data_IF_089175660685
#
_entry.id   IF_089175660685
#
_cell.length_a   1.000
_cell.length_b   1.000
_cell.length_c   1.000
_cell.angle_alpha   90.00
_cell.angle_beta   90.00
_cell.angle_gamma   90.00
#
_symmetry.space_group_name_H-M   'P 1'
#
loop_
_entity.id
_entity.type
_entity.pdbx_description
1 polymer ?
#
# COMPACT_ATOMS: atom_id res chain seq x y z
N UNK A 1 -6.14 10.18 12.92
CA UNK A 1 -5.11 8.83 12.73
C UNK A 1 -4.22 9.16 14.06
N UNK A 2 -4.25 8.03 15.39
CA UNK A 2 -3.85 8.11 16.23
C UNK A 2 -1.81 7.68 15.74
N UNK A 3 -1.05 8.57 16.40
CA UNK A 3 0.48 8.06 16.23
C UNK A 3 0.53 6.69 16.20
N UNK A 4 0.33 6.27 16.90
CA UNK A 4 0.38 4.51 16.88
C UNK A 4 -0.09 3.91 15.88
N UNK A 5 -1.01 4.27 15.06
CA UNK A 5 -1.40 3.29 13.63
C UNK A 5 -0.95 4.14 12.69
N UNK A 6 -0.59 5.39 12.51
CA UNK A 6 0.87 5.93 11.65
C UNK A 6 1.90 5.17 11.63
N UNK A 7 2.26 5.03 13.03
CA UNK A 7 3.65 4.24 12.96
C UNK A 7 3.96 3.18 12.54
N UNK A 8 2.79 2.57 12.91
CA UNK A 8 2.82 1.01 12.05
C UNK A 8 2.77 0.88 10.61
N UNK A 9 1.74 1.64 10.73
CA UNK A 9 1.27 1.84 8.64
C UNK A 9 2.55 2.17 8.02
N UNK A 10 3.42 3.42 8.32
CA UNK A 10 4.65 3.77 7.18
C UNK A 10 5.29 3.49 6.85
N UNK A 11 5.84 2.28 7.79
CA UNK A 11 6.93 1.38 6.96
C UNK A 11 6.49 0.74 5.70
N UNK A 12 5.47 0.29 5.93
CA UNK A 12 4.74 -0.51 4.85
C UNK A 12 4.27 0.18 3.22
N UNK A 13 3.65 1.42 3.67
CA UNK A 13 3.86 2.51 2.38
C UNK A 13 5.11 2.62 2.08
N UNK A 14 5.62 2.89 3.03
CA UNK A 14 7.18 3.48 2.01
C UNK A 14 7.81 2.17 1.64
N UNK A 15 7.62 0.97 1.53
CA UNK A 15 8.31 0.00 1.25
C UNK A 15 7.61 -0.89 -0.39
N UNK A 16 6.24 -0.18 -0.14
CA UNK A 16 5.56 -0.51 -1.70
C UNK A 16 6.15 0.94 -2.41
N UNK A 17 5.90 2.02 -1.53
CA UNK A 17 6.59 3.11 -2.54
C UNK A 17 8.42 3.01 -3.31
N UNK A 18 8.85 2.52 -2.32
CA UNK A 18 10.57 2.09 -2.97
C UNK A 18 10.36 0.97 -4.15
N UNK A 19 9.84 0.02 -4.05
CA UNK A 19 9.21 -0.69 -5.03
C UNK A 19 8.88 -0.57 -6.28
N UNK A 20 7.79 0.17 -5.80
CA UNK A 20 7.54 1.16 -7.27
C UNK A 20 8.55 2.35 -7.96
N UNK A 21 9.05 2.98 -7.05
CA UNK A 21 10.17 3.60 -7.83
C UNK A 21 11.38 2.70 -8.65
N UNK A 22 11.15 1.86 -8.33
CA UNK A 22 12.29 0.82 -8.97
C UNK A 22 11.53 0.25 -9.82
N UNK A 23 10.49 0.47 -10.81
CA UNK A 23 9.28 0.32 -11.70
C UNK A 23 10.27 1.19 -13.14
N UNK A 24 10.96 2.55 -12.10
CA UNK A 24 11.11 3.55 -13.23
C UNK A 24 12.93 3.32 -13.70
N UNK A 25 13.32 2.79 -13.00
CA UNK A 25 14.48 2.00 -13.40
C UNK A 25 14.50 0.90 -14.49
N UNK A 26 13.45 0.45 -14.88
CA UNK A 26 13.07 -0.99 -16.28
C UNK A 26 13.63 -1.78 -15.57
N UNK A 27 13.01 -2.14 -14.24
CA UNK A 27 12.73 -3.33 -13.46
C UNK A 27 11.23 -3.92 -13.11
N UNK A 28 11.04 -4.94 -13.72
CA UNK A 28 9.67 -5.42 -13.82
C UNK A 28 9.81 -6.05 -12.18
N UNK A 29 8.52 -5.38 -11.63
CA UNK A 29 8.48 -4.71 -10.19
C UNK A 29 6.65 -5.60 -9.26
N UNK A 30 6.11 -5.92 -10.59
CA UNK A 30 4.48 -6.41 -10.37
C UNK A 30 4.42 -7.11 -9.24
N UNK A 31 5.58 -8.48 -9.50
CA UNK A 31 5.39 -9.36 -8.25
C UNK A 31 5.28 -8.62 -6.91
N UNK A 32 6.79 -8.29 -7.44
CA UNK A 32 7.26 -7.98 -5.49
C UNK A 32 6.40 -6.61 -4.91
N UNK A 33 5.53 -6.03 -5.73
CA UNK A 33 4.46 -5.00 -5.24
C UNK A 33 3.46 -5.73 -4.66
N UNK A 34 3.29 -6.76 -5.30
CA UNK A 34 1.73 -7.48 -4.98
C UNK A 34 2.22 -7.99 -3.62
N UNK A 35 3.34 -8.85 -3.68
CA UNK A 35 3.69 -10.02 -2.37
C UNK A 35 4.07 -8.45 -1.18
N UNK A 36 4.49 -7.88 -1.61
CA UNK A 36 4.64 -6.79 -0.41
C UNK A 36 2.97 -6.13 0.12
N UNK A 37 2.26 -6.02 -0.84
CA UNK A 37 1.11 -5.80 -0.53
C UNK A 37 0.53 -6.92 0.42
N UNK A 38 0.45 -7.79 -0.49
CA UNK A 38 -0.10 -9.29 0.41
C UNK A 38 0.12 -9.66 1.70
N UNK A 39 1.61 -9.20 1.76
CA UNK A 39 2.19 -9.84 3.23
C UNK A 39 1.84 -8.62 4.65
N UNK A 40 1.94 -7.26 3.76
CA UNK A 40 1.09 -5.97 4.60
C UNK A 40 -0.89 -6.31 5.31
N UNK A 41 -0.93 -6.83 4.19
CA UNK A 41 -2.63 -7.44 4.54
C UNK A 41 -2.57 -8.36 6.03
N UNK A 42 -1.82 -9.10 5.26
CA UNK A 42 -1.81 -10.52 6.51
C UNK A 42 -1.29 -9.73 7.77
N UNK A 43 -0.21 -9.08 7.83
CA UNK A 43 0.11 -8.43 9.12
C UNK A 43 -0.66 -7.34 9.81
N UNK A 44 -1.31 -6.89 9.12
CA UNK A 44 -2.51 -5.48 9.61
C UNK A 44 -3.72 -6.23 9.70
N UNK A 45 -3.89 -7.60 9.08
CA UNK A 45 -5.05 -7.98 9.26
C UNK A 45 -5.36 -8.71 11.03
N UNK A 46 -4.05 -9.49 10.81
CA UNK A 46 -4.27 -10.49 12.17
C UNK A 46 -4.60 -9.33 13.83
N UNK A 47 -4.09 -7.87 13.36
CA UNK A 47 -4.21 -6.63 14.74
C UNK A 47 -5.74 -6.71 15.01
N UNK A 48 -5.94 -6.56 16.25
CA UNK A 48 -7.24 -6.37 16.88
C UNK A 48 -7.41 -4.98 16.29
N UNK A 49 -6.91 -4.07 15.73
CA UNK A 49 -7.44 -2.90 15.09
C UNK A 49 -7.10 -2.92 13.79
N UNK A 50 -7.55 -4.34 13.45
CA UNK A 50 -7.22 -4.63 11.58
C UNK A 50 -7.56 -3.34 10.92
N UNK A 51 -9.24 -3.36 10.73
CA UNK A 51 -9.94 -1.95 10.28
C UNK A 51 -9.45 -0.62 10.10
N UNK A 52 -8.98 -0.20 11.44
CA UNK A 52 -7.99 1.39 11.22
C UNK A 52 -6.59 0.90 10.61
N UNK A 53 -5.75 0.10 10.83
CA UNK A 53 -4.81 -0.08 10.61
C UNK A 53 -4.42 0.18 8.75
N UNK A 54 -5.25 -0.69 8.42
CA UNK A 54 -5.85 -1.03 6.70
C UNK A 54 -6.42 0.02 5.88
N UNK A 55 -7.63 0.70 6.88
CA UNK A 55 -8.18 1.88 6.37
C UNK A 55 -6.78 3.08 6.15
N UNK A 56 -5.95 2.63 6.87
CA UNK A 56 -5.33 3.82 7.40
C UNK A 56 -3.62 3.42 6.26
N UNK A 57 -3.66 2.08 5.88
CA UNK A 57 -2.59 1.84 4.51
C UNK A 57 -3.65 2.13 3.76
N UNK A 58 -4.54 1.92 3.14
CA UNK A 58 -5.20 2.55 1.79
C UNK A 58 -5.16 3.77 1.48
N UNK A 59 -5.40 5.03 2.77
CA UNK A 59 -5.29 6.02 2.78
C UNK A 59 -3.75 6.71 2.01
N UNK A 60 -2.94 5.82 2.57
CA UNK A 60 -1.36 5.94 2.67
C UNK A 60 -0.88 5.84 0.80
N UNK A 61 -1.62 4.81 0.55
CA UNK A 61 -1.50 4.10 -0.52
C UNK A 61 -1.88 5.25 -1.61
N UNK A 62 -2.98 5.79 -1.52
CA UNK A 62 -3.57 6.84 -2.01
C UNK A 62 -3.24 8.14 -2.38
N UNK A 63 -3.05 8.31 -1.50
CA UNK A 63 -1.76 9.85 -0.87
C UNK A 63 0.01 9.43 -2.20
N UNK A 64 0.42 8.45 -1.74
CA UNK A 64 1.36 8.97 -2.61
C UNK A 64 0.96 8.35 -3.96
N UNK A 65 -0.17 7.54 -4.37
CA UNK A 65 -0.50 7.54 -6.02
C UNK A 65 -0.75 8.83 -6.81
N UNK A 66 -1.64 9.84 -5.71
CA UNK A 66 -2.05 10.99 -5.80
C UNK A 66 -0.80 11.70 -6.53
N UNK A 67 0.01 11.63 -5.54
CA UNK A 67 1.14 13.02 -5.58
C UNK A 67 2.29 12.61 -7.05
N UNK A 68 2.22 11.71 -7.58
CA UNK A 68 3.45 10.71 -8.36
C UNK A 68 2.80 10.52 -9.15
N UNK A 69 1.50 11.11 -10.07
CA UNK A 69 0.63 11.26 -11.38
C UNK A 69 1.72 12.20 -12.66
N UNK A 70 2.53 12.06 -12.40
CA UNK A 70 3.84 12.33 -13.78
C UNK A 70 4.35 10.89 -14.32
N UNK A 71 4.52 10.15 -13.51
CA UNK A 71 5.20 8.59 -13.99
C UNK A 71 3.95 7.52 -14.11
N UNK A 72 3.41 7.21 -15.28
CA UNK A 72 2.35 6.21 -15.75
C UNK A 72 2.70 5.01 -15.04
N UNK A 73 3.70 4.29 -15.35
CA UNK A 73 3.63 2.78 -14.81
C UNK A 73 4.12 2.46 -12.94
N UNK A 74 5.06 3.81 -12.56
CA UNK A 74 4.59 3.82 -11.24
C UNK A 74 3.15 4.54 -10.78
N UNK A 75 2.40 5.37 -11.36
CA UNK A 75 1.08 4.82 -10.53
C UNK A 75 -0.02 4.37 -10.93
N UNK A 76 0.15 3.68 -11.65
CA UNK A 76 -0.57 2.35 -12.06
C UNK A 76 -0.10 1.17 -11.32
N UNK A 77 0.43 0.94 -10.75
CA UNK A 77 1.26 -0.17 -9.75
C UNK A 77 0.79 0.39 -8.63
N UNK A 78 1.22 1.77 -7.98
CA UNK A 78 0.35 2.05 -6.69
C UNK A 78 -1.07 2.25 -6.99
N UNK A 79 -1.90 2.38 -7.44
CA UNK A 79 -3.38 2.00 -8.01
C UNK A 79 -3.70 0.68 -7.85
N UNK A 80 -3.12 0.10 -8.20
CA UNK A 80 -3.28 -1.46 -8.39
C UNK A 80 -3.06 -1.85 -6.60
N UNK A 81 -2.10 -1.87 -6.53
CA UNK A 81 -2.18 -1.75 -5.01
C UNK A 81 -2.84 -1.45 -3.91
N UNK A 82 -3.74 -0.06 -4.08
CA UNK A 82 -4.87 0.79 -3.40
C UNK A 82 -6.06 -0.37 -3.75
N UNK A 83 -5.96 -0.92 -5.08
CA UNK A 83 -7.61 -1.51 -5.04
C UNK A 83 -7.21 -3.27 -4.44
N UNK A 84 -6.38 -3.58 -4.34
CA UNK A 84 -6.09 -4.85 -3.55
C UNK A 84 -6.36 -4.78 -2.05
N UNK A 85 -5.88 -3.53 -1.40
CA UNK A 85 -5.95 -3.54 -0.11
C UNK A 85 -7.35 -2.65 -0.05
N UNK A 86 -8.32 -2.05 -0.35
CA UNK A 86 -9.81 -1.82 -0.62
C UNK A 86 -10.34 -2.64 -0.52
N UNK A 87 -9.83 -3.85 -1.26
CA UNK A 87 -10.53 -5.39 -0.95
C UNK A 87 -10.28 -5.67 0.16
N UNK A 88 -9.56 -5.85 0.56
CA UNK A 88 -9.27 -6.92 1.94
C UNK A 88 -10.45 -5.90 2.78
N UNK A 89 -10.14 -4.79 2.96
CA UNK A 89 -10.87 -3.78 3.89
C UNK A 89 -12.19 -4.09 3.79
N UNK A 90 -13.18 -3.99 2.70
CA UNK A 90 -14.59 -4.29 2.61
C UNK A 90 -14.90 -5.44 3.30
N UNK A 91 -14.23 -6.67 3.03
CA UNK A 91 -14.02 -7.96 3.76
C UNK A 91 -13.96 -8.25 5.34
N UNK A 92 -13.52 -7.07 5.99
CA UNK A 92 -13.60 -6.59 7.22
C UNK A 92 -15.19 -5.59 7.58
N UNK A 93 -16.28 -5.67 6.27
CA UNK A 93 -17.15 -4.49 6.84
C UNK A 93 -18.02 -5.18 7.01
#
# INVERSE_FOLDING_TARGET
>A
MKATVVGLVTPHVLRVLDLAKMAETGVNVDWHVRDAVTRTLDDLGQQFNARELLSAYVDGLETIARDTGARKLYAGLLQSAVAMASRELEKLG
#
